data_IF_652911879924
#
_entry.id   IF_652911879924
#
_cell.length_a   1.000
_cell.length_b   1.000
_cell.length_c   1.000
_cell.angle_alpha   90.00
_cell.angle_beta   90.00
_cell.angle_gamma   90.00
#
_symmetry.space_group_name_H-M   'P 1'
#
loop_
_entity.id
_entity.type
_entity.pdbx_description
1 polymer ?
#
# COMPACT_ATOMS: atom_id res chain seq x y z
N UNK A 1 31.58 -24.76 0.64
CA UNK A 1 32.19 -23.06 0.85
C UNK A 1 31.19 -22.51 -0.25
N UNK A 2 29.90 -22.04 0.62
CA UNK A 2 28.68 -21.42 -0.04
C UNK A 2 28.75 -20.17 0.55
N UNK A 3 29.23 -19.16 0.23
CA UNK A 3 29.12 -17.53 1.08
C UNK A 3 27.43 -17.67 0.54
N UNK A 4 26.64 -17.56 1.48
CA UNK A 4 25.07 -16.61 1.36
C UNK A 4 25.61 -15.54 1.85
N UNK A 5 25.56 -14.46 0.54
CA UNK A 5 25.31 -13.14 0.85
C UNK A 5 23.96 -12.72 1.40
N UNK A 6 23.72 -12.48 2.52
CA UNK A 6 22.23 -11.95 2.79
C UNK A 6 22.18 -10.34 3.26
N UNK A 7 21.25 -10.42 2.19
CA UNK A 7 20.87 -8.99 1.75
C UNK A 7 20.20 -8.05 2.60
N UNK A 8 21.14 -7.61 3.58
CA UNK A 8 20.90 -6.86 4.58
C UNK A 8 19.83 -5.81 3.98
N UNK A 9 18.76 -5.54 4.08
CA UNK A 9 18.20 -4.68 3.27
C UNK A 9 17.84 -3.92 4.67
N UNK A 10 17.44 -2.69 4.64
CA UNK A 10 17.08 -1.87 5.86
C UNK A 10 15.40 -2.24 6.63
N UNK A 11 15.72 -2.94 7.83
CA UNK A 11 14.26 -3.21 8.68
C UNK A 11 13.50 -2.07 8.45
N UNK A 12 12.70 -2.05 8.09
CA UNK A 12 11.61 -0.98 8.20
C UNK A 12 11.77 -0.32 9.85
N UNK A 13 11.62 -1.52 10.68
CA UNK A 13 11.88 -1.22 12.28
C UNK A 13 13.23 -0.07 12.88
N UNK A 14 13.94 -0.42 11.93
CA UNK A 14 15.21 -0.26 11.77
C UNK A 14 15.37 1.34 11.34
N UNK A 15 14.32 1.71 10.74
CA UNK A 15 14.34 3.25 10.10
C UNK A 15 13.70 4.20 10.45
N UNK A 16 12.42 3.58 11.75
CA UNK A 16 11.41 4.07 12.24
C UNK A 16 12.40 4.52 13.58
N UNK A 17 13.47 3.17 14.01
CA UNK A 17 14.50 3.49 15.31
C UNK A 17 15.39 4.47 15.23
N UNK A 18 16.09 4.82 14.28
CA UNK A 18 17.10 5.58 13.25
C UNK A 18 16.11 7.20 13.90
N UNK A 19 15.28 6.87 12.89
CA UNK A 19 14.39 8.66 13.02
C UNK A 19 13.99 8.87 14.47
N UNK A 20 13.86 7.84 15.43
CA UNK A 20 13.53 8.62 16.47
C UNK A 20 15.12 8.54 17.26
N UNK A 21 15.93 8.29 16.87
CA UNK A 21 17.57 8.50 18.04
C UNK A 21 17.68 10.14 16.87
N UNK A 22 18.01 10.14 15.65
CA UNK A 22 17.89 11.49 14.87
C UNK A 22 17.06 12.55 15.41
N UNK A 23 16.02 12.43 16.21
CA UNK A 23 15.13 13.51 16.38
C UNK A 23 15.64 13.68 17.79
N UNK A 24 15.95 12.64 18.86
CA UNK A 24 16.72 13.34 19.93
C UNK A 24 17.93 13.70 20.31
N UNK A 25 18.55 13.55 19.25
CA UNK A 25 19.89 14.31 18.85
C UNK A 25 19.76 15.89 18.74
N UNK A 26 18.62 16.19 17.43
CA UNK A 26 18.45 17.68 17.31
C UNK A 26 17.95 18.03 18.65
N UNK A 27 17.15 17.41 18.85
CA UNK A 27 16.53 17.75 20.74
C UNK A 27 17.51 18.23 21.78
N UNK A 28 18.63 17.46 21.35
CA UNK A 28 19.92 17.50 22.80
C UNK A 28 20.36 18.56 21.69
N UNK A 29 20.54 18.97 20.55
CA UNK A 29 21.28 20.11 20.15
C UNK A 29 20.19 21.48 20.20
N UNK A 30 19.28 21.12 20.84
CA UNK A 30 18.03 22.26 20.91
C UNK A 30 18.13 22.95 19.43
N UNK A 31 17.97 22.11 18.51
CA UNK A 31 17.23 22.12 17.13
C UNK A 31 16.25 21.90 17.10
N UNK A 32 15.13 23.15 17.15
CA UNK A 32 13.70 23.18 16.75
C UNK A 32 13.39 22.36 15.29
N UNK A 33 12.93 21.47 15.38
CA UNK A 33 12.29 20.41 14.29
C UNK A 33 11.02 21.17 13.57
N UNK A 34 10.09 21.79 14.39
CA UNK A 34 9.10 22.91 13.85
C UNK A 34 9.52 23.99 13.27
N UNK A 35 10.77 24.30 13.93
CA UNK A 35 11.49 25.82 13.13
C UNK A 35 12.25 25.33 12.22
N UNK A 36 12.26 24.58 11.54
CA UNK A 36 13.34 23.78 10.83
C UNK A 36 12.02 23.42 9.28
N UNK A 37 10.61 22.77 9.73
CA UNK A 37 9.92 22.54 8.85
C UNK A 37 9.46 23.74 8.94
N UNK A 38 9.13 24.77 9.69
CA UNK A 38 7.94 26.12 9.13
C UNK A 38 8.79 27.20 8.69
N UNK A 39 10.26 27.02 8.63
CA UNK A 39 11.44 27.61 7.69
C UNK A 39 10.85 28.06 6.22
N UNK A 40 11.16 29.37 5.81
CA UNK A 40 10.58 29.45 4.27
C UNK A 40 11.27 28.29 2.70
N UNK A 41 12.35 28.15 3.76
CA UNK A 41 13.05 26.58 3.00
C UNK A 41 12.92 25.77 3.19
N UNK A 42 12.16 25.41 4.46
CA UNK A 42 11.67 24.13 4.77
C UNK A 42 10.49 23.41 4.02
N UNK A 43 9.62 24.66 3.97
CA UNK A 43 8.47 24.78 3.13
C UNK A 43 8.41 24.80 1.60
N UNK A 44 9.52 25.77 1.46
CA UNK A 44 9.46 25.44 -0.10
C UNK A 44 10.25 24.15 -0.39
N UNK A 45 11.43 23.63 0.15
CA UNK A 45 11.05 21.94 -0.35
C UNK A 45 10.01 21.14 -0.11
N UNK A 46 9.34 20.91 1.26
CA UNK A 46 8.42 20.56 1.05
C UNK A 46 7.43 20.42 -0.11
N UNK A 47 7.57 21.64 -0.52
CA UNK A 47 6.62 22.31 -1.52
C UNK A 47 6.64 21.38 -2.63
N UNK A 48 8.38 21.73 -2.99
CA UNK A 48 8.75 21.24 -4.65
C UNK A 48 8.38 19.56 -4.60
N UNK A 49 9.24 18.58 -3.51
CA UNK A 49 8.82 17.53 -3.43
C UNK A 49 7.57 16.71 -3.28
N UNK A 50 6.81 17.83 -2.68
CA UNK A 50 5.23 17.44 -2.41
C UNK A 50 4.67 17.59 -4.19
N UNK A 51 4.80 18.94 -4.40
CA UNK A 51 4.48 18.89 -5.68
C UNK A 51 4.59 17.57 -6.93
N UNK A 52 6.14 17.43 -7.18
CA UNK A 52 6.44 16.41 -8.03
C UNK A 52 5.25 14.94 -8.04
N UNK A 53 5.69 14.77 -6.42
CA UNK A 53 5.24 13.38 -5.86
C UNK A 53 3.44 13.48 -6.37
N UNK A 54 2.69 14.58 -6.06
CA UNK A 54 1.46 14.45 -6.19
C UNK A 54 0.89 14.84 -8.09
N UNK A 55 2.32 14.92 -8.75
CA UNK A 55 2.25 15.53 -10.19
C UNK A 55 2.44 13.69 -10.97
N UNK A 56 3.01 13.13 -10.07
CA UNK A 56 3.81 11.81 -10.79
C UNK A 56 2.78 10.91 -10.15
N UNK A 57 1.73 10.93 -8.72
CA UNK A 57 0.93 9.91 -8.78
C UNK A 57 -0.42 10.31 -9.77
N UNK A 58 -1.02 11.60 -10.04
CA UNK A 58 -1.80 12.49 -10.61
C UNK A 58 -1.60 11.96 -11.83
N UNK A 59 -0.48 12.00 -12.33
CA UNK A 59 -0.14 11.61 -14.06
C UNK A 59 0.05 9.91 -14.64
N UNK A 60 0.74 9.55 -13.66
CA UNK A 60 1.37 8.15 -14.08
C UNK A 60 0.65 6.91 -12.91
N UNK A 61 0.41 6.82 -11.46
CA UNK A 61 -0.52 6.43 -10.93
C UNK A 61 -1.70 6.00 -10.61
N UNK A 62 -2.66 7.09 -10.70
CA UNK A 62 -4.02 7.74 -10.28
C UNK A 62 -4.69 6.55 -11.40
N UNK A 63 -4.31 6.83 -12.71
CA UNK A 63 -5.22 5.98 -13.60
C UNK A 63 -5.48 4.34 -13.39
N UNK A 64 -3.89 3.98 -13.38
CA UNK A 64 -3.79 2.17 -13.50
C UNK A 64 -4.44 2.00 -12.26
N UNK A 65 -4.32 2.71 -10.83
CA UNK A 65 -4.25 2.62 -9.57
C UNK A 65 -6.07 2.18 -9.07
N UNK A 66 -6.32 3.11 -9.63
CA UNK A 66 -8.52 3.38 -10.24
C UNK A 66 -8.84 2.70 -10.64
N UNK A 67 -8.17 1.89 -12.14
CA UNK A 67 -8.74 0.47 -12.59
C UNK A 67 -8.50 -0.90 -11.59
N UNK A 68 -7.23 -0.84 -10.93
CA UNK A 68 -7.30 -2.02 -10.53
C UNK A 68 -7.83 -2.23 -8.85
N UNK A 69 -8.23 -1.18 -8.57
CA UNK A 69 -9.26 -1.33 -7.19
C UNK A 69 -10.53 -1.13 -7.58
N UNK A 70 -11.48 -0.36 -8.59
CA UNK A 70 -12.50 -0.68 -9.02
C UNK A 70 -12.91 -1.71 -9.85
N UNK A 71 -12.20 -1.50 -11.27
CA UNK A 71 -12.61 -2.91 -11.93
C UNK A 71 -12.42 -3.98 -11.73
N UNK A 72 -11.16 -4.24 -11.40
CA UNK A 72 -10.07 -5.44 -11.03
C UNK A 72 -10.86 -6.17 -9.64
N UNK A 73 -10.32 -5.41 -8.66
CA UNK A 73 -10.82 -5.91 -7.29
C UNK A 73 -11.84 -5.46 -6.65
N UNK A 74 -12.86 -4.53 -6.96
CA UNK A 74 -14.48 -4.60 -6.59
C UNK A 74 -15.05 -5.24 -7.51
N UNK A 75 -14.87 -5.30 -8.83
CA UNK A 75 -16.43 -5.75 -9.45
C UNK A 75 -15.48 -7.06 -10.04
N UNK A 76 -14.57 -7.67 -10.55
CA UNK A 76 -14.27 -8.93 -10.47
C UNK A 76 -14.26 -9.32 -9.02
N UNK A 77 -13.45 -9.10 -7.88
CA UNK A 77 -13.05 -9.88 -7.10
C UNK A 77 -14.58 -10.43 -5.88
N UNK A 78 -14.20 -8.82 -5.56
CA UNK A 78 -14.81 -8.72 -4.10
C UNK A 78 -16.79 -8.76 -4.21
N UNK A 79 -17.21 -8.54 -5.11
CA UNK A 79 -18.56 -8.27 -5.64
C UNK A 79 -18.73 -10.04 -5.94
N UNK A 80 -18.20 -10.82 -6.64
CA UNK A 80 -18.46 -12.22 -6.80
C UNK A 80 -18.07 -13.08 -5.39
N UNK A 81 -17.18 -12.28 -4.28
CA UNK A 81 -16.59 -12.87 -3.40
C UNK A 81 -18.04 -12.84 -2.24
N UNK A 82 -18.59 -11.79 -1.95
CA UNK A 82 -19.74 -11.66 -1.40
C UNK A 82 -21.17 -12.41 -2.06
N UNK A 83 -21.47 -12.21 -3.03
CA UNK A 83 -22.67 -12.85 -3.37
C UNK A 83 -22.38 -14.17 -3.25
N UNK A 84 -21.16 -14.97 -3.36
CA UNK A 84 -21.00 -16.49 -2.81
C UNK A 84 -21.13 -16.80 -1.15
N UNK A 85 -20.73 -15.59 -0.57
CA UNK A 85 -20.26 -15.65 0.92
C UNK A 85 -22.00 -15.84 1.29
N UNK A 86 -22.69 -14.69 0.73
CA UNK A 86 -24.09 -15.24 0.81
C UNK A 86 -25.22 -15.68 0.41
N UNK A 87 -24.93 -16.36 -0.48
CA UNK A 87 -25.60 -17.77 -1.14
C UNK A 87 -25.27 -18.81 -0.51
N UNK A 88 -23.80 -18.78 0.21
CA UNK A 88 -23.38 -19.80 1.29
C UNK A 88 -24.48 -20.02 2.65
N UNK A 89 -24.55 -18.46 3.26
CA UNK A 89 -25.15 -18.44 4.61
C UNK A 89 -26.33 -18.60 4.01
N UNK A 90 -27.24 -18.49 3.13
CA UNK A 90 -28.36 -18.21 2.86
C UNK A 90 -28.94 -19.98 2.11
N UNK A 91 -28.03 -21.04 2.15
CA UNK A 91 -28.07 -22.21 1.84
C UNK A 91 -28.67 -22.30 0.56
N UNK A 92 -28.20 -21.56 -0.20
CA UNK A 92 -28.23 -21.33 -1.83
C UNK A 92 -26.62 -22.36 -2.62
N UNK A 93 -26.98 -22.54 -3.92
CA UNK A 93 -25.76 -23.31 -4.28
C UNK A 93 -24.90 -22.12 -4.90
N UNK A 94 -23.43 -22.20 -5.16
CA UNK A 94 -22.47 -21.13 -5.14
C UNK A 94 -22.59 -20.52 -6.68
N UNK A 95 -21.95 -20.02 -7.42
CA UNK A 95 -21.48 -19.88 -9.08
C UNK A 95 -20.62 -20.84 -8.99
N UNK A 96 -19.75 -21.43 -8.40
CA UNK A 96 -18.61 -22.27 -8.74
C UNK A 96 -19.48 -23.84 -9.24
N UNK A 97 -20.68 -24.01 -8.23
CA UNK A 97 -21.13 -25.26 -8.30
C UNK A 97 -22.44 -25.11 -9.44
N UNK A 98 -23.00 -24.08 -9.63
CA UNK A 98 -23.99 -23.81 -10.80
C UNK A 98 -23.11 -24.32 -12.44
N UNK A 99 -21.88 -23.52 -12.21
CA UNK A 99 -21.05 -23.54 -13.44
C UNK A 99 -20.03 -24.59 -13.21
N UNK A 100 -20.37 -25.67 -12.83
CA UNK A 100 -18.87 -26.78 -12.51
C UNK A 100 -19.49 -28.05 -13.67
N UNK A 101 -18.37 -28.62 -14.27
CA UNK A 101 -19.44 -29.49 -15.39
C UNK A 101 -20.11 -30.36 -15.05
N UNK A 102 -21.20 -31.18 -15.09
CA UNK A 102 -21.49 -32.17 -14.68
C UNK A 102 -21.12 -33.50 -15.01
N UNK A 103 -20.47 -34.20 -14.21
CA UNK A 103 -19.32 -35.76 -14.67
C UNK A 103 -20.95 -36.82 -14.95
N UNK A 104 -21.35 -36.81 -16.27
CA UNK A 104 -22.20 -37.49 -16.69
C UNK A 104 -21.45 -39.02 -16.16
N UNK A 105 -22.02 -39.38 -14.92
CA UNK A 105 -21.76 -41.05 -14.49
C UNK A 105 -22.67 -42.02 -15.45
N UNK A 106 -21.89 -42.58 -16.68
CA UNK A 106 -22.57 -44.00 -16.44
C UNK A 106 -22.61 -45.15 -15.99
#
# INVERSE_FOLDING_TARGET
MTKLSDKNGISIIGILLLGFILILVLSYFKISIRAVVESPEGQDNIEYVGGGARSLWNDYFKEPAFYLWHDVFLDIFWQSFISNMERIRDGQPTDFEIHAPTLDRE
#
